data_IF_096635386893
#
_entry.id   IF_096635386893
#
_cell.length_a   1.000
_cell.length_b   1.000
_cell.length_c   1.000
_cell.angle_alpha   90.00
_cell.angle_beta   90.00
_cell.angle_gamma   90.00
#
_symmetry.space_group_name_H-M   'P 1'
#
loop_
_entity.id
_entity.type
_entity.pdbx_description
1 polymer ?
#
# COMPACT_ATOMS: atom_id res chain seq x y z
N UNK A 1 -10.79 14.76 6.25
CA UNK A 1 -11.17 13.23 5.32
C UNK A 1 -10.67 13.46 3.92
N UNK A 2 -10.21 12.22 3.89
CA UNK A 2 -9.48 11.64 2.93
C UNK A 2 -10.46 11.53 1.13
N UNK A 3 -10.07 12.38 0.24
CA UNK A 3 -11.08 12.33 -1.11
C UNK A 3 -10.85 11.38 -1.93
N UNK A 4 -9.41 11.07 -2.16
CA UNK A 4 -8.94 10.03 -3.40
C UNK A 4 -7.78 9.24 -3.15
N UNK A 5 -7.71 8.09 -2.95
CA UNK A 5 -6.33 7.57 -3.09
C UNK A 5 -5.17 6.97 -4.25
N UNK A 6 -4.30 7.32 -5.09
CA UNK A 6 -3.75 6.95 -5.76
C UNK A 6 -2.59 5.84 -5.04
N UNK A 7 -2.73 4.58 -6.68
CA UNK A 7 -1.17 4.02 -5.70
C UNK A 7 -0.92 4.08 -8.07
N UNK A 8 0.65 4.17 -7.38
CA UNK A 8 1.94 4.58 -8.18
C UNK A 8 2.91 2.92 -8.14
N UNK A 9 2.63 2.01 -9.29
CA UNK A 9 3.82 0.89 -9.04
C UNK A 9 5.01 1.64 -10.54
N UNK A 10 6.19 1.44 -10.15
CA UNK A 10 7.16 1.30 -10.89
C UNK A 10 8.24 -0.55 -10.80
N UNK A 11 7.59 -1.18 -11.68
CA UNK A 11 8.22 -2.36 -12.18
C UNK A 11 8.75 -2.13 -13.75
N UNK A 12 10.18 -3.16 -13.93
CA UNK A 12 10.85 -3.01 -15.10
C UNK A 12 9.36 -3.55 -15.98
N UNK A 13 9.37 -2.28 -16.68
CA UNK A 13 8.52 -2.18 -18.48
C UNK A 13 7.24 -1.67 -18.00
N UNK A 14 6.47 -1.83 -16.42
CA UNK A 14 5.24 -0.85 -16.39
C UNK A 14 5.29 -0.27 -15.02
N UNK A 15 4.56 0.89 -15.97
CA UNK A 15 4.03 1.92 -14.91
C UNK A 15 2.18 1.63 -14.69
N UNK A 16 2.00 1.19 -13.62
CA UNK A 16 0.11 1.61 -13.04
C UNK A 16 -0.20 2.36 -12.26
N UNK A 17 -0.97 3.22 -12.89
CA UNK A 17 -1.49 4.09 -12.03
C UNK A 17 -3.16 3.63 -11.54
N UNK A 18 -3.32 3.47 -10.20
CA UNK A 18 -4.59 3.08 -9.80
C UNK A 18 -5.64 4.50 -9.22
N UNK A 19 -6.31 4.90 -9.29
CA UNK A 19 -7.18 5.54 -8.41
C UNK A 19 -8.65 4.74 -7.70
N UNK A 20 -8.18 4.70 -6.66
CA UNK A 20 -9.49 3.95 -5.31
C UNK A 20 -10.18 5.29 -4.82
N UNK A 21 -11.48 4.80 -4.59
CA UNK A 21 -12.28 5.65 -4.10
C UNK A 21 -11.55 5.83 -2.73
N UNK A 22 -12.24 7.39 -2.06
CA UNK A 22 -11.96 7.78 -0.43
C UNK A 22 -12.26 6.48 0.31
N UNK A 23 -11.08 5.83 1.38
CA UNK A 23 -10.97 5.01 2.44
C UNK A 23 -12.22 5.32 3.06
N UNK A 24 -13.23 4.23 4.14
CA UNK A 24 -14.02 4.64 5.18
C UNK A 24 -13.06 4.77 6.23
N UNK A 25 -12.03 4.01 6.52
CA UNK A 25 -11.10 4.51 7.26
C UNK A 25 -9.37 4.64 6.72
N UNK A 26 -8.66 5.57 7.93
CA UNK A 26 -7.27 5.20 7.79
C UNK A 26 -6.53 5.07 8.89
N UNK A 27 -5.71 4.54 9.16
CA UNK A 27 -5.32 4.53 10.30
C UNK A 27 -3.77 4.27 10.03
N UNK A 28 -2.51 5.08 11.29
CA UNK A 28 -1.20 4.86 11.00
C UNK A 28 -0.29 4.36 12.09
N UNK A 29 0.13 3.09 12.39
CA UNK A 29 0.65 2.53 13.13
C UNK A 29 2.01 3.36 13.74
N UNK A 30 2.51 2.58 14.82
CA UNK A 30 3.71 3.41 15.50
C UNK A 30 4.89 3.50 14.58
N UNK A 31 5.16 2.51 14.28
CA UNK A 31 5.97 2.50 12.61
C UNK A 31 6.32 3.27 11.46
N UNK A 32 4.70 3.91 11.16
CA UNK A 32 4.48 4.86 10.07
C UNK A 32 3.58 3.59 9.31
N UNK A 33 3.44 2.44 9.56
CA UNK A 33 2.76 1.95 8.28
C UNK A 33 1.32 2.61 8.42
N UNK A 34 1.00 2.56 7.38
CA UNK A 34 -0.81 3.00 6.96
C UNK A 34 -1.82 1.49 6.40
N UNK A 35 -2.81 1.94 7.25
CA UNK A 35 -3.88 0.92 6.59
C UNK A 35 -4.95 1.90 6.36
N UNK A 36 -5.75 1.14 4.90
CA UNK A 36 -6.91 2.03 4.50
C UNK A 36 -7.94 0.90 4.02
N UNK A 37 -9.14 0.87 4.81
CA UNK A 37 -10.50 -0.34 4.36
C UNK A 37 -11.30 0.77 3.82
N UNK A 38 -11.77 0.19 2.95
CA UNK A 38 -13.08 0.29 1.32
C UNK A 38 -13.77 -0.87 1.84
N UNK A 39 -14.88 -0.17 1.95
CA UNK A 39 -16.42 -1.11 2.30
C UNK A 39 -16.80 -1.56 0.87
N UNK A 40 -17.59 -2.48 0.85
CA UNK A 40 -18.21 -2.28 -0.56
C UNK A 40 -17.77 -2.02 -1.77
N UNK A 41 -16.04 -2.32 -2.14
CA UNK A 41 -15.40 -1.96 -3.58
C UNK A 41 -16.10 -2.79 -4.80
N UNK A 42 -16.45 -2.24 -5.82
CA UNK A 42 -16.71 -2.67 -7.05
C UNK A 42 -15.60 -3.67 -7.24
N UNK A 43 -15.73 -4.62 -8.10
CA UNK A 43 -14.82 -5.41 -8.82
C UNK A 43 -14.01 -4.87 -9.65
N UNK A 44 -14.35 -3.89 -10.26
CA UNK A 44 -12.87 -3.09 -11.33
C UNK A 44 -12.12 -2.89 -9.71
N UNK A 45 -12.49 -2.35 -8.35
CA UNK A 45 -11.31 -2.00 -7.66
C UNK A 45 -10.74 -2.71 -7.07
N UNK A 46 -11.52 -4.01 -6.57
CA UNK A 46 -11.03 -5.31 -6.24
C UNK A 46 -10.05 -6.02 -7.22
N UNK A 47 -10.30 -6.07 -8.29
CA UNK A 47 -9.44 -6.28 -9.79
C UNK A 47 -7.83 -5.67 -9.91
N UNK A 48 -8.11 -4.53 -9.99
CA UNK A 48 -7.46 -3.60 -9.88
C UNK A 48 -6.13 -3.49 -8.77
N UNK A 49 -6.41 -3.67 -7.90
CA UNK A 49 -6.29 -3.73 -6.35
C UNK A 49 -4.84 -4.74 -7.01
N UNK A 50 -5.78 -5.85 -6.73
CA UNK A 50 -4.91 -7.44 -7.10
C UNK A 50 -3.72 -7.24 -7.27
N UNK A 51 -3.31 -7.02 -8.83
CA UNK A 51 -2.44 -6.57 -9.97
C UNK A 51 -1.17 -6.40 -8.87
N UNK A 52 -1.29 -5.37 -8.22
CA UNK A 52 -0.52 -4.82 -6.94
C UNK A 52 0.11 -5.58 -5.74
N UNK A 53 -0.70 -6.49 -5.35
CA UNK A 53 -0.45 -6.80 -4.06
C UNK A 53 0.79 -7.88 -4.03
N UNK A 54 1.94 -7.68 -2.65
CA UNK A 54 2.16 -9.04 -2.64
C UNK A 54 1.65 -9.79 -1.55
N UNK A 55 1.74 -10.52 -1.60
CA UNK A 55 0.61 -12.11 -0.77
C UNK A 55 1.34 -12.09 0.53
N UNK A 56 2.36 -11.19 1.13
CA UNK A 56 3.02 -11.46 2.22
C UNK A 56 4.19 -10.30 2.08
N UNK A 57 4.27 -9.65 3.22
CA UNK A 57 5.30 -8.48 3.31
C UNK A 57 5.95 -8.76 5.03
N UNK A 58 6.91 -8.66 4.95
CA UNK A 58 8.12 -8.38 6.46
C UNK A 58 8.77 -7.03 6.40
N UNK A 59 8.26 -6.59 7.09
CA UNK A 59 9.00 -4.95 7.33
C UNK A 59 10.79 -5.18 8.88
N UNK A 60 11.40 -5.12 8.02
CA UNK A 60 12.32 -4.89 8.93
C UNK A 60 13.16 -3.66 9.16
N UNK A 61 13.98 -2.98 10.16
CA UNK A 61 14.32 -1.71 10.72
C UNK A 61 15.81 -1.91 10.73
N UNK A 62 16.66 -1.80 9.72
CA UNK A 62 18.21 -1.71 9.42
C UNK A 62 18.92 -1.10 10.48
N UNK A 63 20.27 -1.79 11.04
CA UNK A 63 20.79 -0.65 12.05
C UNK A 63 21.53 0.64 11.59
N UNK A 64 21.13 1.23 10.24
CA UNK A 64 21.13 2.36 9.78
C UNK A 64 19.07 3.08 9.95
N UNK A 65 18.61 2.01 10.74
CA UNK A 65 17.47 2.79 11.25
C UNK A 65 16.26 3.02 9.91
N UNK A 66 16.99 2.57 9.12
CA UNK A 66 16.02 2.82 7.44
C UNK A 66 14.95 1.54 7.91
N UNK A 67 13.41 1.81 7.20
CA UNK A 67 13.10 0.40 6.69
C UNK A 67 12.95 -0.50 5.70
N UNK A 68 13.14 -1.84 5.64
CA UNK A 68 13.34 -2.67 4.49
C UNK A 68 12.06 -3.02 4.44
N UNK A 69 11.24 -3.78 3.19
CA UNK A 69 10.32 -4.20 3.12
C UNK A 69 11.03 -5.81 2.53
N UNK A 70 11.02 -6.93 3.04
CA UNK A 70 11.20 -8.16 2.02
C UNK A 70 9.39 -8.59 2.19
N UNK A 71 9.33 -8.97 0.79
CA UNK A 71 8.02 -9.48 -0.15
C UNK A 71 7.91 -10.49 -0.58
N UNK A 72 6.53 -11.55 -1.12
CA UNK A 72 6.74 -12.48 -2.15
C UNK A 72 7.20 -12.12 -3.38
N UNK A 73 7.54 -12.53 -4.11
CA UNK A 73 8.28 -12.83 -5.81
C UNK A 73 6.79 -11.94 -6.67
N UNK A 74 7.29 -10.71 -6.65
CA UNK A 74 6.63 -9.31 -7.29
C UNK A 74 6.90 -8.43 -7.15
N UNK A 75 7.17 -8.09 -6.04
CA UNK A 75 6.90 -7.39 -4.87
C UNK A 75 7.69 -6.01 -5.85
N UNK A 76 6.49 -5.03 -5.63
CA UNK A 76 6.78 -4.00 -6.71
C UNK A 76 6.31 -2.07 -5.35
N UNK A 77 7.89 -1.72 -5.45
CA UNK A 77 7.46 -0.54 -4.86
C UNK A 77 6.28 0.47 -4.72
N UNK A 78 5.40 0.64 -4.37
CA UNK A 78 4.39 1.11 -4.29
C UNK A 78 4.40 2.69 -3.90
N UNK A 79 3.64 3.57 -4.65
CA UNK A 79 3.93 5.08 -3.87
C UNK A 79 2.57 5.13 -3.74
N UNK A 80 2.00 4.69 -3.10
CA UNK A 80 0.75 5.55 -2.55
C UNK A 80 0.58 7.32 -2.37
N UNK A 81 -0.09 7.87 -2.70
CA UNK A 81 -0.35 9.28 -2.46
C UNK A 81 -2.14 9.57 -2.31
N UNK A 82 -2.15 10.35 -1.27
CA UNK A 82 -3.74 10.70 -1.32
C UNK A 82 -3.67 12.34 -0.84
N UNK A 83 -5.06 12.56 -1.06
CA UNK A 83 -5.86 13.93 -0.49
C UNK A 83 -6.32 13.95 0.71
N UNK A 84 -5.80 14.74 1.69
CA UNK A 84 -6.39 14.99 2.63
C UNK A 84 -7.15 16.11 2.66
N UNK A 85 -8.37 16.21 2.99
CA UNK A 85 -9.30 17.55 3.53
C UNK A 85 -8.84 17.64 5.38
N UNK A 86 -8.02 18.92 5.19
CA UNK A 86 -7.84 19.39 6.48
C UNK A 86 -9.31 20.22 6.54
N UNK A 87 -9.81 21.08 7.91
CA UNK A 87 -10.58 21.36 8.33
C UNK A 87 -11.59 22.55 7.32
N UNK A 88 -12.99 22.49 6.87
CA UNK A 88 -13.48 23.38 6.50
C UNK A 88 -12.81 24.72 5.99
N UNK A 89 -12.09 24.47 4.36
CA UNK A 89 -11.98 25.87 3.69
C UNK A 89 -11.13 25.38 2.71
N UNK A 90 -11.20 24.73 1.65
CA UNK A 90 -10.23 24.98 0.20
C UNK A 90 -8.42 24.33 0.57
N UNK A 91 -8.46 23.99 1.81
CA UNK A 91 -6.98 23.24 2.18
C UNK A 91 -6.77 21.97 2.09
N UNK A 92 -6.36 21.81 0.85
CA UNK A 92 -6.04 19.88 0.27
C UNK A 92 -4.49 19.79 0.47
N UNK A 93 -4.24 18.90 1.31
CA UNK A 93 -2.81 18.25 1.47
C UNK A 93 -3.11 17.31 0.85
N UNK A 94 -1.64 17.27 0.19
CA UNK A 94 -1.65 15.87 -0.31
C UNK A 94 -0.39 15.66 -0.09
N UNK A 95 -0.59 14.26 0.80
CA UNK A 95 -0.15 12.99 1.56
C UNK A 95 0.61 12.11 0.32
N UNK A 96 2.06 12.03 0.23
CA UNK A 96 3.03 10.89 -0.27
C UNK A 96 3.13 9.82 0.63
N UNK A 97 3.42 8.09 0.12
CA UNK A 97 4.15 7.64 1.02
C UNK A 97 4.52 6.52 0.17
N UNK A 98 5.97 5.84 0.36
CA UNK A 98 6.29 5.13 0.22
C UNK A 98 6.17 3.62 0.40
N UNK A 99 6.11 2.20 -0.15
CA UNK A 99 6.71 1.25 0.88
C UNK A 99 6.39 -0.04 -0.24
N UNK A 100 5.64 -0.94 0.38
CA UNK A 100 5.32 -2.66 0.05
C UNK A 100 3.74 -2.66 0.23
N UNK A 101 2.86 -2.26 -0.70
CA UNK A 101 1.64 -3.09 -0.31
C UNK A 101 1.05 -4.51 -0.32
N UNK A 102 -0.02 -4.51 0.52
CA UNK A 102 -0.49 -6.14 0.93
C UNK A 102 -1.78 -5.86 1.29
N UNK A 103 -2.62 -6.85 0.79
CA UNK A 103 -3.74 -7.11 1.72
C UNK A 103 -3.89 -8.01 2.46
N UNK A 104 -3.58 -7.88 3.99
CA UNK A 104 -3.77 -8.97 4.92
C UNK A 104 -4.81 -10.15 4.57
N UNK A 105 -5.78 -10.03 4.36
CA UNK A 105 -6.90 -11.08 4.09
C UNK A 105 -7.17 -11.33 2.96
N UNK A 106 -6.78 -11.29 1.56
CA UNK A 106 -7.12 -11.68 0.51
C UNK A 106 -7.85 -12.91 0.40
N UNK A 107 -7.03 -14.22 1.27
CA UNK A 107 -7.30 -15.58 1.34
C UNK A 107 -9.22 -16.39 1.57
N UNK A 108 -9.80 -15.38 2.29
CA UNK A 108 -10.80 -15.26 3.26
C UNK A 108 -12.04 -14.91 2.78
N UNK A 109 -12.68 -15.53 2.07
CA UNK A 109 -14.15 -14.65 1.44
C UNK A 109 -13.97 -13.93 0.60
N UNK A 110 -14.43 -14.42 -0.61
CA UNK A 110 -15.34 -13.52 -1.75
C UNK A 110 -16.65 -13.18 -1.37
N UNK A 111 -16.55 -13.10 0.03
CA UNK A 111 -18.27 -12.88 0.82
C UNK A 111 -17.85 -11.62 1.79
N UNK A 112 -16.16 -11.08 2.10
CA UNK A 112 -16.23 -10.11 2.74
C UNK A 112 -16.87 -8.66 1.96
N UNK A 113 -17.25 -7.66 2.94
CA UNK A 113 -17.88 -6.97 1.75
C UNK A 113 -16.57 -5.84 1.95
N UNK A 114 -15.72 -5.60 2.70
CA UNK A 114 -14.96 -4.99 2.66
C UNK A 114 -13.23 -5.29 1.80
N UNK A 115 -12.39 -4.64 1.33
CA UNK A 115 -10.78 -4.26 1.19
C UNK A 115 -10.33 -3.73 2.25
N UNK A 116 -9.09 -4.28 3.10
CA UNK A 116 -8.25 -3.81 3.68
C UNK A 116 -7.01 -4.00 3.35
N UNK A 117 -6.12 -2.76 2.46
CA UNK A 117 -5.19 -2.23 2.22
C UNK A 117 -3.79 -1.81 3.54
N UNK A 118 -2.40 -2.51 3.44
CA UNK A 118 -1.60 -2.04 4.49
C UNK A 118 -0.35 -1.55 3.51
N UNK A 119 0.04 -0.19 3.64
CA UNK A 119 1.35 -0.23 2.78
C UNK A 119 2.59 -0.01 4.03
N UNK A 120 3.33 -0.78 3.88
CA UNK A 120 4.41 -1.68 5.03
C UNK A 120 5.72 -0.07 4.41
N UNK A 121 6.04 0.89 5.23
CA UNK A 121 6.52 2.24 4.53
C UNK A 121 8.21 1.44 4.73
N UNK A 122 8.83 1.60 3.43
CA UNK A 122 10.01 1.27 2.90
C UNK A 122 10.64 2.25 2.12
N UNK A 123 12.45 2.19 2.47
CA UNK A 123 13.20 3.14 1.13
C UNK A 123 13.39 1.83 0.45
N UNK A 124 12.80 0.14 0.35
CA UNK A 124 13.62 -0.26 -0.34
C UNK A 124 12.93 -1.81 -0.18
N UNK A 125 12.65 -2.56 -1.35
CA UNK A 125 11.84 -4.16 -1.28
C UNK A 125 12.58 -4.92 -1.86
N UNK A 126 12.80 -6.11 -1.11
CA UNK A 126 13.49 -6.83 -1.41
C UNK A 126 12.76 -8.14 -1.46
N UNK A 127 13.07 -8.49 -2.92
CA UNK A 127 12.05 -10.32 -3.12
C UNK A 127 12.48 -11.29 -2.19
N UNK A 128 11.58 -11.96 -1.54
CA UNK A 128 11.91 -13.19 -0.91
C UNK A 128 12.45 -14.14 -1.75
N UNK A 129 13.30 -14.89 -1.02
CA UNK A 129 14.26 -16.17 -2.13
C UNK A 129 14.89 -15.37 -2.95
N UNK A 130 15.48 -14.05 -3.30
CA UNK A 130 16.45 -13.43 -4.24
C UNK A 130 17.95 -13.60 -3.69
N UNK A 131 18.47 -14.36 -2.21
CA UNK A 131 19.36 -14.86 -1.90
C UNK A 131 20.06 -13.74 -1.87
N UNK A 132 19.50 -12.08 -1.88
CA UNK A 132 20.06 -11.10 -1.82
C UNK A 132 20.51 -11.09 0.26
N UNK A 133 21.78 -11.44 0.27
CA UNK A 133 22.41 -11.07 1.72
C UNK A 133 23.03 -9.93 1.29
N UNK A 134 22.44 -8.91 1.82
CA UNK A 134 23.10 -7.16 2.26
C UNK A 134 24.21 -7.56 3.27
N UNK A 135 25.09 -7.29 3.22
CA UNK A 135 26.13 -7.17 3.64
C UNK A 135 26.63 -6.03 4.96
#
# INVERSE_FOLDING_TARGET
MIQTLTLETWAAGWTGLISLPAPDSISVDQSGNITWTISDPTEDVRAAVSAFLSRNVNQQRTRAGTYVCIADPTPQLVRATWQEVVQLGADQNTVTATGALVMPSYTVARTREDITLVLYICGTVITRGSGVVIP
#
